data_IF_790589657156
#
_entry.id   IF_790589657156
#
_cell.length_a   1.000
_cell.length_b   1.000
_cell.length_c   1.000
_cell.angle_alpha   90.00
_cell.angle_beta   90.00
_cell.angle_gamma   90.00
#
_symmetry.space_group_name_H-M   'P 1'
#
loop_
_entity.id
_entity.type
_entity.pdbx_description
1 polymer ?
#
# COMPACT_ATOMS: atom_id res chain seq x y z
N UNK A 1 52.53 40.57 82.66
CA UNK A 1 52.95 39.32 82.83
C UNK A 1 51.56 38.33 82.60
N UNK A 2 51.32 37.92 81.43
CA UNK A 2 50.88 36.74 81.24
C UNK A 2 50.65 36.31 79.94
N UNK A 3 51.63 34.93 79.08
CA UNK A 3 51.57 35.15 78.18
C UNK A 3 50.36 33.90 77.96
N UNK A 4 49.08 33.64 76.73
CA UNK A 4 48.01 32.84 76.35
C UNK A 4 48.85 31.80 75.08
N UNK A 5 49.23 31.14 75.03
CA UNK A 5 49.61 30.68 74.19
C UNK A 5 49.19 29.43 73.26
N UNK A 6 48.93 29.93 71.44
CA UNK A 6 47.83 29.38 71.05
C UNK A 6 49.00 28.52 70.04
N UNK A 7 48.38 27.09 70.04
CA UNK A 7 49.27 25.97 69.27
C UNK A 7 48.35 25.96 67.64
N UNK A 8 49.43 25.88 67.26
CA UNK A 8 48.92 25.66 65.89
C UNK A 8 49.80 24.58 65.76
N UNK A 9 48.61 23.21 64.92
CA UNK A 9 48.52 22.07 64.73
C UNK A 9 49.04 22.27 62.68
N UNK A 10 50.14 21.42 62.63
CA UNK A 10 50.36 20.91 61.13
C UNK A 10 50.09 19.76 60.72
N UNK A 11 48.89 20.24 59.53
CA UNK A 11 48.04 19.06 58.70
C UNK A 11 48.65 18.53 57.25
N UNK A 12 48.91 16.94 57.28
CA UNK A 12 50.26 16.70 56.40
C UNK A 12 49.06 16.07 55.65
N UNK A 13 48.83 16.35 54.11
CA UNK A 13 48.20 16.28 53.06
C UNK A 13 48.86 14.92 52.59
N UNK A 14 47.69 13.59 53.02
CA UNK A 14 47.77 12.24 51.98
C UNK A 14 46.92 12.63 50.90
N UNK A 15 47.79 12.68 49.64
CA UNK A 15 47.63 12.27 48.12
C UNK A 15 46.56 11.32 48.04
N UNK A 16 45.50 10.88 47.73
CA UNK A 16 45.76 9.15 47.51
C UNK A 16 45.32 9.21 46.14
N UNK A 17 46.27 8.69 45.08
CA UNK A 17 45.66 8.17 43.99
C UNK A 17 44.42 7.27 43.62
N UNK A 18 43.43 8.16 43.44
CA UNK A 18 41.63 6.64 42.54
C UNK A 18 43.12 6.64 41.60
N UNK A 19 43.33 4.93 41.01
CA UNK A 19 43.18 4.88 39.91
C UNK A 19 41.36 4.28 38.98
N UNK A 20 41.00 4.96 38.85
CA UNK A 20 39.60 4.45 38.58
C UNK A 20 40.26 4.28 36.89
N UNK A 21 39.89 2.52 36.82
CA UNK A 21 39.84 1.91 35.69
C UNK A 21 38.06 2.44 35.15
N UNK A 22 37.65 3.33 34.69
CA UNK A 22 36.59 3.55 33.70
C UNK A 22 36.68 2.67 32.30
N UNK A 23 35.64 1.62 32.78
CA UNK A 23 35.18 0.77 31.48
C UNK A 23 34.09 1.53 31.21
N UNK A 24 34.79 2.09 29.93
CA UNK A 24 33.67 2.83 29.16
C UNK A 24 32.39 1.79 28.62
N UNK A 25 31.89 1.83 29.39
CA UNK A 25 30.54 1.19 29.02
C UNK A 25 29.91 1.99 27.73
N UNK A 26 30.06 1.81 26.49
CA UNK A 26 29.52 2.81 25.05
C UNK A 26 28.20 2.31 25.42
N UNK A 27 27.44 2.49 26.40
CA UNK A 27 25.70 2.58 25.92
C UNK A 27 25.77 3.00 24.64
N UNK A 28 25.44 2.23 23.40
CA UNK A 28 25.25 2.72 22.16
C UNK A 28 23.51 2.87 22.69
N UNK A 29 23.29 4.16 22.14
CA UNK A 29 21.64 4.15 22.47
C UNK A 29 20.72 2.87 22.00
N UNK A 30 20.67 2.28 21.99
CA UNK A 30 19.97 0.82 21.50
C UNK A 30 18.57 1.76 20.68
N UNK A 31 18.84 2.44 19.61
CA UNK A 31 17.73 2.44 18.26
C UNK A 31 16.75 1.81 18.75
N UNK A 32 15.43 1.56 18.92
CA UNK A 32 14.48 0.61 19.02
C UNK A 32 14.31 -0.18 17.73
N UNK A 33 13.73 -1.46 18.09
CA UNK A 33 13.39 -2.15 16.86
C UNK A 33 12.46 -1.30 16.03
N UNK A 34 12.97 -0.91 14.72
CA UNK A 34 11.94 0.24 14.06
C UNK A 34 11.50 -1.78 13.09
N UNK A 35 9.72 -1.84 13.91
CA UNK A 35 9.12 -2.89 13.11
C UNK A 35 7.98 -2.37 12.33
N UNK A 36 7.42 -3.08 11.39
CA UNK A 36 5.98 -3.09 11.19
C UNK A 36 5.51 -4.22 10.74
N UNK A 37 3.99 -4.16 10.46
CA UNK A 37 3.37 -4.87 9.64
C UNK A 37 2.85 -4.66 8.29
N UNK A 38 3.22 -4.73 7.11
CA UNK A 38 2.33 -4.88 5.73
C UNK A 38 1.76 -5.38 5.37
N UNK A 39 1.06 -4.75 4.00
CA UNK A 39 0.06 -5.55 3.33
C UNK A 39 1.06 -5.95 1.90
N UNK A 40 1.25 -6.89 2.11
CA UNK A 40 2.17 -7.29 0.19
C UNK A 40 1.36 -6.86 -0.79
N UNK A 41 1.08 -6.60 -1.33
CA UNK A 41 0.38 -6.78 -2.66
C UNK A 41 1.34 -7.88 -3.59
N UNK A 42 0.20 -8.97 -4.35
CA UNK A 42 0.83 -9.95 -5.25
C UNK A 42 0.12 -9.78 -6.36
N UNK A 43 0.84 -9.55 -7.64
CA UNK A 43 0.77 -9.11 -8.98
C UNK A 43 0.77 -10.99 -9.46
N UNK A 44 0.34 -10.79 -10.79
CA UNK A 44 0.40 -12.05 -12.10
C UNK A 44 1.68 -12.22 -12.46
N UNK A 45 2.62 -11.08 -12.20
CA UNK A 45 4.24 -11.45 -12.53
C UNK A 45 4.97 -11.91 -11.68
N UNK A 46 4.15 -11.72 -10.57
CA UNK A 46 5.20 -12.17 -9.31
C UNK A 46 4.89 -13.19 -9.55
N UNK A 47 3.36 -14.20 -9.07
CA UNK A 47 2.82 -15.65 -9.24
C UNK A 47 3.97 -16.35 -10.21
N UNK A 48 4.17 -15.52 -11.66
CA UNK A 48 4.78 -16.42 -12.79
C UNK A 48 6.63 -16.56 -12.14
N UNK A 49 7.34 -15.17 -11.57
CA UNK A 49 8.56 -14.93 -11.34
C UNK A 49 9.23 -15.91 -10.08
N UNK A 50 7.55 -15.92 -8.71
CA UNK A 50 8.40 -16.60 -8.06
C UNK A 50 7.58 -18.27 -8.00
N UNK A 51 7.13 -18.58 -9.28
CA UNK A 51 6.69 -19.97 -9.40
C UNK A 51 5.66 -19.83 -8.12
N UNK A 52 4.71 -19.43 -7.87
CA UNK A 52 3.98 -19.40 -6.63
C UNK A 52 2.68 -20.40 -7.10
N UNK A 53 1.49 -20.83 -6.78
CA UNK A 53 0.64 -22.07 -7.08
C UNK A 53 0.49 -21.08 -7.99
N UNK A 54 -0.74 -21.32 -9.20
CA UNK A 54 -1.70 -21.05 -10.04
C UNK A 54 -3.05 -20.67 -9.57
N UNK A 55 -3.51 -21.00 -8.20
CA UNK A 55 -4.31 -20.92 -7.28
C UNK A 55 -4.17 -19.70 -6.49
N UNK A 56 -2.90 -19.02 -6.77
CA UNK A 56 -2.85 -17.93 -6.11
C UNK A 56 -3.52 -16.43 -6.38
N UNK A 57 -4.31 -15.91 -5.39
CA UNK A 57 -5.02 -14.71 -5.61
C UNK A 57 -4.01 -14.08 -5.60
N UNK A 58 -4.19 -12.47 -6.54
CA UNK A 58 -3.84 -11.06 -6.51
C UNK A 58 -4.46 -10.48 -5.23
N UNK A 59 -3.00 -9.42 -5.42
CA UNK A 59 -3.82 -8.42 -4.41
C UNK A 59 -3.26 -6.90 -4.32
N UNK A 60 -4.03 -6.07 -4.20
CA UNK A 60 -3.36 -4.52 -4.35
C UNK A 60 -2.82 -4.12 -3.26
N UNK A 61 -3.00 -5.30 -1.86
CA UNK A 61 -1.70 -4.73 -1.00
C UNK A 61 -2.37 -3.62 0.42
N UNK A 62 -3.80 -3.91 -0.18
CA UNK A 62 -5.00 -2.80 0.58
C UNK A 62 -5.40 -3.30 1.92
N UNK A 63 -6.04 -2.19 2.70
CA UNK A 63 -6.70 -2.81 4.01
C UNK A 63 -8.09 -2.71 3.60
N UNK A 64 -8.96 -2.44 3.22
CA UNK A 64 -10.23 -2.80 2.62
C UNK A 64 -10.51 -3.81 1.55
N UNK A 65 -10.37 -5.35 1.96
CA UNK A 65 -10.46 -6.04 1.30
C UNK A 65 -11.90 -7.24 0.88
N UNK A 66 -11.88 -7.28 -0.17
CA UNK A 66 -13.31 -8.58 -0.60
C UNK A 66 -13.08 -9.70 0.32
N UNK A 67 -14.62 -9.53 0.91
CA UNK A 67 -15.10 -11.03 1.30
C UNK A 67 -14.22 -12.58 0.62
N UNK A 68 -13.54 -12.92 1.46
CA UNK A 68 -13.13 -14.28 0.68
C UNK A 68 -11.46 -14.38 0.02
N UNK A 69 -11.18 -12.81 -0.30
CA UNK A 69 -10.07 -12.56 -0.85
C UNK A 69 -8.94 -12.08 -0.02
N UNK A 70 -7.51 -12.75 -0.20
CA UNK A 70 -6.48 -12.95 0.42
C UNK A 70 -6.13 -11.05 1.10
N UNK A 71 -5.53 -11.31 2.18
CA UNK A 71 -4.55 -10.12 2.71
C UNK A 71 -3.69 -10.58 3.09
N UNK A 72 -2.23 -10.43 2.50
CA UNK A 72 -0.67 -11.13 2.56
C UNK A 72 0.14 -10.24 3.42
N UNK A 73 0.06 -11.08 4.82
CA UNK A 73 0.65 -10.29 5.72
C UNK A 73 2.29 -10.50 5.79
N UNK A 74 2.91 -9.18 5.61
CA UNK A 74 4.49 -9.22 6.22
C UNK A 74 5.13 -8.58 7.50
N UNK A 75 5.51 -9.14 8.45
CA UNK A 75 6.08 -8.59 9.50
C UNK A 75 7.61 -8.30 8.96
N UNK A 76 8.08 -6.83 9.52
CA UNK A 76 9.19 -6.46 8.69
C UNK A 76 9.72 -5.70 9.76
N UNK A 77 10.89 -5.39 9.61
CA UNK A 77 11.99 -5.35 10.71
C UNK A 77 13.06 -4.33 9.69
N UNK A 78 13.63 -3.15 10.27
CA UNK A 78 14.43 -2.30 9.97
C UNK A 78 15.89 -3.53 9.41
N UNK A 79 16.32 -3.29 8.00
CA UNK A 79 17.82 -3.75 7.72
C UNK A 79 18.83 -3.57 8.46
N UNK A 80 19.08 -2.57 8.86
CA UNK A 80 20.48 -2.17 10.18
C UNK A 80 19.95 -3.22 11.48
N UNK A 81 19.21 -3.72 11.87
CA UNK A 81 18.76 -4.87 12.78
C UNK A 81 19.29 -6.34 12.28
N UNK A 82 20.33 -6.67 12.93
CA UNK A 82 20.48 -7.99 12.79
C UNK A 82 19.80 -9.02 12.40
N UNK A 83 20.19 -10.42 11.11
CA UNK A 83 18.98 -11.10 10.79
C UNK A 83 18.79 -12.00 12.02
N UNK A 84 20.04 -12.51 12.87
CA UNK A 84 20.12 -13.10 13.78
C UNK A 84 19.35 -12.33 15.47
N UNK A 85 19.79 -11.59 15.24
CA UNK A 85 18.93 -10.57 16.52
C UNK A 85 17.00 -10.65 16.72
N UNK A 86 16.67 -11.05 15.67
CA UNK A 86 15.12 -11.87 15.48
C UNK A 86 15.18 -12.66 16.13
N UNK A 87 14.29 -13.53 16.85
CA UNK A 87 14.51 -14.91 17.96
C UNK A 87 13.00 -15.55 17.38
N UNK A 88 12.27 -14.80 17.23
CA UNK A 88 10.51 -15.32 16.98
C UNK A 88 9.48 -13.82 16.83
N UNK A 89 8.63 -14.98 15.92
CA UNK A 89 6.85 -14.02 15.41
C UNK A 89 6.72 -14.33 15.73
N UNK A 90 5.50 -14.10 16.61
CA UNK A 90 4.15 -14.80 17.20
C UNK A 90 2.99 -14.30 16.27
N UNK A 91 2.32 -14.72 15.74
CA UNK A 91 0.86 -13.88 15.12
C UNK A 91 -0.41 -14.61 16.04
N UNK A 92 -1.06 -12.77 16.21
CA UNK A 92 -2.38 -13.37 16.71
C UNK A 92 -3.57 -12.37 16.02
N UNK A 93 -4.53 -12.77 15.53
CA UNK A 93 -5.93 -12.31 15.02
C UNK A 93 -6.57 -11.97 16.28
N UNK A 94 -6.67 -10.46 16.37
CA UNK A 94 -6.74 -10.00 17.89
C UNK A 94 -8.07 -9.49 17.81
N UNK A 95 -8.70 -8.92 16.46
CA UNK A 95 -10.27 -8.66 16.56
C UNK A 95 -10.60 -9.67 15.40
N UNK A 96 -11.42 -9.78 15.01
CA UNK A 96 -12.72 -10.60 14.54
C UNK A 96 -14.43 -10.21 14.64
N UNK A 97 -14.84 -10.27 13.41
CA UNK A 97 -16.51 -9.82 13.68
C UNK A 97 -16.89 -11.47 14.30
N UNK A 98 -17.79 -11.43 15.40
CA UNK A 98 -18.27 -12.10 16.29
C UNK A 98 -18.89 -13.89 15.52
N UNK A 99 -19.29 -13.50 14.31
CA UNK A 99 -19.53 -14.66 12.88
C UNK A 99 -18.72 -14.97 12.21
N UNK A 100 -17.56 -14.72 12.44
CA UNK A 100 -16.36 -14.70 11.42
C UNK A 100 -15.37 -16.02 12.35
N UNK A 101 -15.34 -16.98 10.82
CA UNK A 101 -14.53 -17.76 11.37
C UNK A 101 -13.08 -17.73 10.80
N UNK A 102 -13.02 -16.58 10.45
CA UNK A 102 -11.59 -16.56 9.42
C UNK A 102 -10.90 -16.57 10.62
N UNK A 103 -9.14 -17.59 10.39
CA UNK A 103 -8.07 -17.60 10.94
C UNK A 103 -6.86 -17.23 10.19
N UNK A 104 -5.85 -17.16 10.98
CA UNK A 104 -4.55 -16.77 10.04
C UNK A 104 -3.85 -17.94 9.78
N UNK A 105 -3.60 -18.50 8.04
CA UNK A 105 -2.97 -19.07 8.12
C UNK A 105 -1.66 -19.06 7.30
N UNK A 106 -0.65 -20.22 6.65
CA UNK A 106 0.56 -19.83 5.89
C UNK A 106 0.16 -19.24 4.56
N UNK A 107 1.38 -18.36 4.53
CA UNK A 107 1.13 -17.57 3.49
C UNK A 107 2.11 -18.07 2.34
N UNK A 108 1.46 -18.16 0.77
CA UNK A 108 1.93 -19.19 0.02
C UNK A 108 3.17 -18.34 -0.57
N UNK A 109 3.91 -17.25 0.16
CA UNK A 109 5.26 -16.32 -0.15
C UNK A 109 6.10 -16.82 0.15
N UNK A 110 6.93 -17.98 -0.13
CA UNK A 110 8.27 -18.10 -0.42
C UNK A 110 9.44 -17.08 0.19
N UNK A 111 10.83 -17.08 0.95
CA UNK A 111 11.44 -16.61 1.94
C UNK A 111 12.12 -15.82 0.64
N UNK A 112 12.24 -16.11 -1.09
CA UNK A 112 12.79 -16.13 -1.63
C UNK A 112 12.09 -14.13 -2.61
N UNK A 113 10.62 -14.37 -2.13
CA UNK A 113 9.79 -13.65 -2.77
C UNK A 113 10.44 -12.14 -1.99
N UNK A 114 10.67 -10.80 -2.49
CA UNK A 114 10.83 -9.44 -1.51
C UNK A 114 9.74 -8.68 -1.39
N UNK A 115 10.06 -7.82 -0.05
CA UNK A 115 9.15 -6.34 -0.04
C UNK A 115 8.93 -5.73 -0.95
N UNK A 116 7.70 -5.70 -1.47
CA UNK A 116 6.88 -5.30 -2.64
C UNK A 116 7.78 -4.21 -3.17
N UNK A 117 7.95 -2.87 -2.50
CA UNK A 117 8.62 -1.89 -3.03
C UNK A 117 9.71 -1.80 -3.44
N UNK A 118 10.33 -1.86 -4.17
CA UNK A 118 12.31 -1.81 -4.70
C UNK A 118 12.77 -1.26 -3.44
N UNK A 119 12.19 0.36 -2.97
CA UNK A 119 12.56 0.70 -1.92
C UNK A 119 13.01 0.84 -1.14
N UNK A 120 11.84 0.00 -0.13
CA UNK A 120 11.56 -1.04 1.25
C UNK A 120 12.27 -1.90 1.49
N UNK A 121 12.83 -2.27 0.06
CA UNK A 121 14.04 -3.27 0.31
C UNK A 121 15.27 -2.98 0.58
N UNK A 122 15.69 -1.67 0.74
CA UNK A 122 16.92 -0.81 1.04
C UNK A 122 16.77 -0.71 2.66
N UNK A 123 15.30 -0.49 2.98
CA UNK A 123 15.43 0.06 4.56
C UNK A 123 14.45 -1.26 5.20
N UNK A 124 13.84 -2.44 4.70
CA UNK A 124 13.27 -3.19 5.74
C UNK A 124 13.44 -4.51 5.26
N UNK A 125 13.31 -5.38 5.89
CA UNK A 125 13.67 -6.96 5.95
C UNK A 125 12.52 -7.46 6.02
N UNK A 126 11.69 -8.63 5.88
CA UNK A 126 10.71 -9.71 5.82
C UNK A 126 10.95 -10.49 6.70
N UNK A 127 10.19 -10.81 8.07
CA UNK A 127 10.93 -11.46 9.06
C UNK A 127 10.12 -12.66 9.41
N UNK A 128 8.78 -12.17 9.29
CA UNK A 128 7.80 -13.17 8.89
C UNK A 128 6.57 -12.94 7.51
N UNK A 129 5.50 -13.83 7.49
CA UNK A 129 4.36 -13.82 6.54
C UNK A 129 3.01 -14.71 7.07
N UNK A 130 2.19 -13.99 7.11
CA UNK A 130 0.88 -14.65 7.21
C UNK A 130 -0.33 -14.30 6.43
N UNK A 131 -1.22 -14.78 6.06
CA UNK A 131 -2.44 -15.12 5.01
C UNK A 131 -3.57 -15.09 6.23
N UNK A 132 -4.34 -13.60 5.57
CA UNK A 132 -5.74 -13.47 6.47
C UNK A 132 -6.72 -13.52 5.18
N UNK A 133 -7.95 -14.19 5.50
CA UNK A 133 -9.14 -14.13 4.72
C UNK A 133 -10.10 -13.85 5.27
N UNK A 134 -11.11 -12.24 5.23
CA UNK A 134 -12.13 -11.95 5.53
C UNK A 134 -12.87 -12.71 5.13
N UNK A 135 -14.15 -13.49 6.38
CA UNK A 135 -15.19 -14.11 5.70
C UNK A 135 -16.33 -13.56 6.35
N UNK A 136 -16.65 -12.40 7.06
CA UNK A 136 -17.66 -11.75 7.06
C UNK A 136 -17.22 -10.39 7.33
N UNK A 137 -18.32 -9.47 6.92
CA UNK A 137 -18.24 -7.88 6.75
C UNK A 137 -17.72 -7.18 7.95
N UNK A 138 -16.93 -6.57 8.04
CA UNK A 138 -16.39 -5.57 9.39
C UNK A 138 -15.03 -5.60 9.68
N UNK A 139 -14.18 -5.46 10.65
CA UNK A 139 -13.10 -5.00 10.91
C UNK A 139 -12.40 -6.19 11.81
N UNK A 140 -11.16 -6.28 10.77
CA UNK A 140 -10.16 -7.45 11.82
C UNK A 140 -8.85 -6.82 12.09
N UNK A 141 -8.69 -7.34 13.22
CA UNK A 141 -7.26 -7.19 13.58
C UNK A 141 -5.73 -8.05 13.95
N UNK A 142 -4.78 -8.04 13.07
CA UNK A 142 -3.56 -9.17 13.05
C UNK A 142 -2.88 -8.22 13.41
N UNK A 143 -2.30 -9.05 14.82
CA UNK A 143 -0.90 -8.33 15.39
C UNK A 143 0.26 -9.54 15.20
N UNK A 144 1.50 -9.08 15.42
CA UNK A 144 2.18 -9.49 14.96
C UNK A 144 3.89 -9.02 16.58
N UNK A 145 3.98 -9.98 17.37
CA UNK A 145 4.94 -10.12 18.46
C UNK A 145 6.17 -10.17 17.94
N UNK A 146 6.87 -9.46 17.95
CA UNK A 146 8.59 -9.89 17.44
C UNK A 146 9.58 -10.07 18.34
N UNK A 147 9.96 -11.42 18.99
CA UNK A 147 11.06 -11.05 20.19
C UNK A 147 12.45 -11.60 19.59
N UNK A 148 13.72 -10.55 20.37
CA UNK A 148 14.69 -10.18 19.59
C UNK A 148 15.64 -10.86 21.27
N UNK A 149 16.75 -11.66 20.45
CA UNK A 149 17.79 -11.99 21.60
C UNK A 149 17.61 -11.28 23.09
N UNK A 150 18.16 -10.00 22.60
CA UNK A 150 18.47 -9.02 24.15
C UNK A 150 17.01 -9.08 24.81
N UNK A 151 16.27 -9.83 24.65
CA UNK A 151 15.13 -10.00 25.65
C UNK A 151 13.70 -9.13 25.40
N UNK A 152 13.81 -8.29 24.35
CA UNK A 152 12.54 -7.53 24.31
C UNK A 152 11.64 -7.73 23.01
N UNK A 153 10.61 -7.40 23.17
CA UNK A 153 9.40 -7.56 22.54
C UNK A 153 8.72 -6.16 21.98
N UNK A 154 8.87 -6.43 20.80
CA UNK A 154 8.14 -5.50 19.88
C UNK A 154 6.94 -6.02 19.28
N UNK A 155 5.55 -5.39 19.56
CA UNK A 155 4.18 -5.19 19.06
C UNK A 155 3.85 -4.48 17.78
N UNK A 156 3.46 -5.08 16.68
CA UNK A 156 3.07 -4.85 15.36
C UNK A 156 1.49 -4.69 15.24
N UNK A 157 1.09 -3.98 14.59
CA UNK A 157 -0.44 -4.46 14.42
C UNK A 157 -1.44 -3.55 13.34
N UNK A 158 -1.93 -4.55 12.74
CA UNK A 158 -2.70 -4.02 10.71
C UNK A 158 -4.00 -3.76 11.09
N UNK A 159 -4.61 -3.79 10.68
CA UNK A 159 -6.24 -3.56 10.83
C UNK A 159 -6.83 -3.85 9.07
N UNK A 160 -7.74 -4.72 9.36
CA UNK A 160 -8.40 -5.01 7.91
C UNK A 160 -9.96 -4.49 7.95
N UNK A 161 -10.56 -4.36 6.50
CA UNK A 161 -11.46 -3.94 6.91
C UNK A 161 -12.56 -5.44 5.74
N UNK A 162 -12.78 -5.81 5.86
CA UNK A 162 -13.36 -7.21 5.22
C UNK A 162 -15.10 -6.38 4.68
N UNK A 163 -15.32 -6.42 3.38
CA UNK A 163 -16.13 -5.44 2.87
C UNK A 163 -16.30 -6.22 1.26
N UNK A 164 -17.64 -5.60 1.26
CA UNK A 164 -18.19 -5.80 -0.69
C UNK A 164 -18.13 -4.64 -1.52
N UNK A 165 -17.88 -5.09 -2.61
CA UNK A 165 -17.96 -4.23 -3.67
C UNK A 165 -19.45 -3.54 -3.92
N UNK A 166 -19.88 -2.66 -4.11
CA UNK A 166 -21.11 -1.85 -4.00
C UNK A 166 -20.96 -0.91 -5.47
N UNK A 167 -20.08 -0.92 -6.24
CA UNK A 167 -20.13 -0.25 -7.82
C UNK A 167 -20.51 1.29 -7.93
N UNK A 168 -20.22 2.05 -8.78
CA UNK A 168 -19.68 3.08 -9.29
C UNK A 168 -21.20 4.09 -8.49
N UNK A 169 -22.66 3.71 -9.03
CA UNK A 169 -23.60 4.42 -8.26
C UNK A 169 -23.36 4.92 -6.84
N UNK A 170 -22.85 3.82 -5.64
CA UNK A 170 -22.67 4.06 -4.66
C UNK A 170 -22.08 5.50 -4.59
N UNK A 171 -20.56 5.25 -5.08
CA UNK A 171 -19.66 6.33 -5.03
C UNK A 171 -19.81 7.84 -5.49
N UNK A 172 -20.67 7.43 -6.45
CA UNK A 172 -21.60 8.80 -7.39
C UNK A 172 -22.08 9.17 -6.04
N UNK A 173 -23.11 8.60 -5.80
CA UNK A 173 -24.16 8.97 -4.74
C UNK A 173 -23.80 10.17 -3.33
N UNK A 174 -22.18 10.46 -3.00
CA UNK A 174 -21.43 10.92 -2.60
C UNK A 174 -20.51 11.82 -3.27
N UNK A 175 -19.90 11.23 -3.84
CA UNK A 175 -18.60 11.66 -4.59
C UNK A 175 -18.63 12.51 -6.36
N UNK A 176 -20.02 12.92 -6.27
CA UNK A 176 -20.09 13.79 -7.45
C UNK A 176 -19.96 15.50 -7.09
N UNK A 177 -19.43 15.76 -5.96
CA UNK A 177 -19.41 17.30 -5.39
C UNK A 177 -20.73 17.37 -4.49
N UNK A 178 -21.70 16.17 -4.33
CA UNK A 178 -22.82 16.96 -3.22
C UNK A 178 -22.20 16.98 -1.32
N UNK A 179 -21.54 15.74 -1.39
CA UNK A 179 -21.35 15.50 -0.12
C UNK A 179 -19.78 15.65 -0.25
N UNK A 180 -19.08 14.70 -0.92
CA UNK A 180 -17.82 14.89 -0.77
C UNK A 180 -17.32 15.04 -2.05
N UNK A 181 -15.69 15.68 -2.28
CA UNK A 181 -14.98 16.00 -3.35
C UNK A 181 -15.40 15.28 -4.84
N UNK A 182 -15.76 16.06 -5.82
CA UNK A 182 -16.45 15.48 -7.05
C UNK A 182 -14.90 14.52 -7.51
N UNK A 183 -14.56 13.67 -7.63
CA UNK A 183 -13.96 12.52 -7.99
C UNK A 183 -14.78 12.00 -8.87
N UNK A 184 -15.77 11.55 -9.08
CA UNK A 184 -16.57 11.14 -10.74
C UNK A 184 -16.45 11.33 -11.60
N UNK A 185 -17.49 12.91 -11.93
CA UNK A 185 -16.85 13.55 -12.47
C UNK A 185 -15.54 13.49 -13.67
N UNK A 186 -14.27 14.29 -13.30
CA UNK A 186 -13.18 13.98 -13.73
C UNK A 186 -13.03 12.21 -14.38
N UNK A 187 -12.94 11.66 -12.98
CA UNK A 187 -12.61 9.73 -13.42
C UNK A 187 -13.46 9.04 -14.52
N UNK A 188 -14.77 9.92 -15.06
CA UNK A 188 -15.67 9.37 -15.82
C UNK A 188 -14.91 9.73 -17.38
N UNK A 189 -14.05 10.82 -17.68
CA UNK A 189 -12.96 10.91 -18.75
C UNK A 189 -11.50 9.99 -19.30
N UNK A 190 -11.72 9.55 -18.06
CA UNK A 190 -10.43 8.79 -17.85
C UNK A 190 -10.88 7.50 -19.14
N UNK A 191 -9.25 6.95 -18.99
CA UNK A 191 -10.03 5.48 -19.66
C UNK A 191 -10.42 4.40 -19.00
N UNK A 192 -9.53 4.32 -17.79
CA UNK A 192 -10.28 3.42 -16.87
C UNK A 192 -11.75 3.31 -16.54
N UNK A 193 -12.24 4.23 -16.57
CA UNK A 193 -14.25 4.42 -16.64
C UNK A 193 -14.65 3.91 -18.21
N UNK A 194 -13.58 3.49 -19.17
CA UNK A 194 -14.31 2.98 -20.68
C UNK A 194 -14.28 1.51 -20.75
N UNK A 195 -12.89 1.28 -20.24
CA UNK A 195 -12.23 0.08 -20.84
C UNK A 195 -12.79 -1.43 -21.07
N UNK A 196 -14.02 -1.35 -19.76
CA UNK A 196 -14.46 -3.09 -20.24
C UNK A 196 -15.39 -2.53 -21.45
N UNK A 197 -16.33 -1.59 -21.17
CA UNK A 197 -17.39 -0.99 -22.24
C UNK A 197 -16.77 -0.72 -23.52
N UNK A 198 -15.35 -0.58 -23.87
CA UNK A 198 -14.47 -0.37 -25.12
C UNK A 198 -14.50 -1.68 -25.60
N UNK A 199 -13.78 -2.57 -24.73
CA UNK A 199 -13.80 -3.81 -24.86
C UNK A 199 -14.70 -4.80 -26.01
N UNK A 200 -16.14 -5.15 -24.36
CA UNK A 200 -17.06 -5.96 -25.21
C UNK A 200 -17.59 -5.14 -26.24
N UNK A 201 -17.69 -3.93 -26.79
CA UNK A 201 -17.79 -3.37 -28.08
C UNK A 201 -17.09 -3.43 -29.02
N UNK A 202 -15.89 -4.10 -28.79
CA UNK A 202 -15.23 -4.32 -30.18
C UNK A 202 -14.29 -3.31 -30.83
N UNK A 203 -14.12 -2.49 -29.39
CA UNK A 203 -13.08 -1.08 -29.75
C UNK A 203 -11.56 -0.81 -29.15
N UNK A 204 -11.37 -1.99 -28.30
CA UNK A 204 -10.28 -1.39 -27.46
C UNK A 204 -8.91 -2.42 -27.77
N UNK A 205 -9.30 -3.60 -28.52
CA UNK A 205 -8.77 -4.85 -29.34
C UNK A 205 -9.72 -5.71 -30.29
N UNK A 206 -8.83 -6.43 -30.75
CA UNK A 206 -9.40 -7.43 -31.41
C UNK A 206 -9.08 -8.94 -30.59
N UNK A 207 -8.47 -8.57 -29.82
CA UNK A 207 -7.72 -10.03 -28.70
C UNK A 207 -8.72 -9.68 -27.78
N UNK A 208 -9.94 -9.08 -27.15
CA UNK A 208 -10.29 -8.63 -25.70
C UNK A 208 -11.34 -10.16 -25.57
N UNK A 209 -11.24 -10.64 -24.54
CA UNK A 209 -11.79 -11.72 -24.18
C UNK A 209 -12.01 -11.91 -22.40
N UNK A 210 -12.55 -13.27 -22.14
CA UNK A 210 -13.56 -13.47 -20.87
C UNK A 210 -11.77 -13.04 -19.74
N UNK A 211 -10.79 -13.40 -19.89
CA UNK A 211 -9.73 -13.23 -19.47
C UNK A 211 -9.32 -11.65 -18.89
N UNK A 212 -9.91 -10.77 -20.00
CA UNK A 212 -9.39 -9.43 -19.39
C UNK A 212 -10.47 -8.60 -18.17
N UNK A 213 -11.45 -9.44 -17.88
CA UNK A 213 -12.44 -9.30 -17.00
C UNK A 213 -11.71 -8.98 -15.22
N UNK A 214 -10.49 -9.89 -15.54
CA UNK A 214 -9.75 -9.83 -14.27
C UNK A 214 -9.45 -8.27 -13.79
N UNK A 215 -8.96 -7.55 -14.97
CA UNK A 215 -8.08 -5.94 -14.91
C UNK A 215 -9.19 -4.85 -15.38
N UNK A 216 -10.26 -5.00 -16.00
CA UNK A 216 -10.84 -4.47 -16.78
C UNK A 216 -12.43 -4.35 -16.01
N UNK A 217 -12.93 -4.71 -15.19
CA UNK A 217 -14.18 -4.97 -14.39
C UNK A 217 -13.67 -4.83 -12.53
N UNK A 218 -14.53 -4.43 -11.90
CA UNK A 218 -14.39 -5.11 -10.50
C UNK A 218 -14.81 -5.70 -9.60
N UNK A 219 -13.43 -6.17 -8.57
CA UNK A 219 -13.67 -7.33 -7.69
C UNK A 219 -13.45 -8.22 -8.47
N UNK A 220 -13.05 -8.84 -9.91
CA UNK A 220 -13.32 -10.18 -10.41
C UNK A 220 -12.13 -10.74 -9.55
N UNK A 221 -12.57 -11.91 -9.05
CA UNK A 221 -12.11 -12.74 -8.55
C UNK A 221 -13.09 -14.41 -8.65
N UNK A 222 -12.41 -15.24 -9.52
CA UNK A 222 -12.84 -16.49 -9.54
C UNK A 222 -12.74 -17.28 -8.61
N UNK A 223 -11.69 -17.23 -7.80
CA UNK A 223 -11.85 -18.12 -6.81
C UNK A 223 -13.01 -18.48 -6.31
N UNK A 224 -14.06 -19.48 -5.99
CA UNK A 224 -15.23 -20.03 -5.08
C UNK A 224 -15.54 -18.96 -3.73
N UNK A 225 -14.26 -18.61 -2.95
CA UNK A 225 -14.63 -18.31 -1.80
C UNK A 225 -15.15 -16.71 -1.59
N UNK A 226 -14.54 -16.26 -2.75
CA UNK A 226 -14.60 -14.67 -2.95
C UNK A 226 -15.77 -14.22 -3.14
N UNK A 227 -16.94 -14.32 -3.17
CA UNK A 227 -18.29 -13.91 -3.12
C UNK A 227 -18.49 -12.50 -2.53
N UNK A 228 -18.10 -11.56 -3.12
CA UNK A 228 -17.84 -10.31 -2.79
C UNK A 228 -18.48 -8.85 -2.82
N UNK A 229 -19.44 -9.69 -4.07
CA UNK A 229 -20.21 -8.55 -4.83
C UNK A 229 -19.28 -7.81 -6.26
N UNK A 230 -18.45 -8.80 -6.39
CA UNK A 230 -17.56 -8.20 -7.64
C UNK A 230 -18.20 -8.71 -9.02
N UNK A 231 -17.74 -7.89 -9.97
CA UNK A 231 -18.01 -8.39 -11.65
C UNK A 231 -18.66 -10.17 -11.69
N UNK A 232 -17.29 -10.85 -11.27
CA UNK A 232 -18.36 -12.18 -11.14
C UNK A 232 -19.32 -12.76 -10.58
N UNK A 233 -19.51 -12.44 -9.30
CA UNK A 233 -20.57 -12.31 -8.46
C UNK A 233 -21.69 -11.84 -9.22
N UNK A 234 -21.78 -10.27 -9.77
CA UNK A 234 -22.81 -10.10 -10.18
C UNK A 234 -23.26 -11.23 -11.24
N UNK A 235 -22.36 -11.21 -12.29
CA UNK A 235 -22.64 -11.83 -13.97
C UNK A 235 -23.34 -13.02 -13.29
N UNK A 236 -22.48 -13.92 -12.39
CA UNK A 236 -23.43 -15.01 -12.14
C UNK A 236 -24.34 -15.14 -11.48
N UNK A 237 -25.16 -14.26 -10.75
CA UNK A 237 -26.09 -13.69 -10.32
C UNK A 237 -27.09 -13.73 -11.44
N UNK A 238 -26.85 -12.16 -12.61
CA UNK A 238 -27.69 -12.39 -13.94
C UNK A 238 -27.48 -13.09 -14.89
N UNK A 239 -27.06 -14.30 -14.47
CA UNK A 239 -26.52 -15.71 -15.86
C UNK A 239 -26.16 -15.13 -16.52
N UNK A 240 -24.93 -13.97 -16.89
CA UNK A 240 -24.81 -13.39 -17.85
C UNK A 240 -23.09 -14.24 -18.29
N UNK A 241 -23.10 -14.23 -19.29
CA UNK A 241 -22.16 -14.88 -19.98
C UNK A 241 -21.33 -13.96 -21.24
N UNK A 242 -19.97 -14.30 -21.04
CA UNK A 242 -19.32 -13.11 -21.72
C UNK A 242 -19.29 -13.52 -23.41
N UNK A 243 -19.72 -12.41 -24.12
CA UNK A 243 -20.06 -12.46 -25.78
C UNK A 243 -18.94 -13.42 -26.37
N UNK A 244 -19.43 -14.28 -27.28
CA UNK A 244 -18.38 -14.41 -28.38
C UNK A 244 -17.80 -13.81 -29.10
N UNK A 245 -19.02 -12.67 -29.56
CA UNK A 245 -18.53 -11.54 -30.53
C UNK A 245 -18.40 -9.94 -30.20
N UNK A 246 -17.26 -9.43 -30.18
CA UNK A 246 -17.19 -7.87 -29.65
C UNK A 246 -17.68 -7.13 -30.41
N UNK A 247 -18.77 -6.66 -30.59
CA UNK A 247 -19.55 -5.24 -31.14
C UNK A 247 -20.28 -4.25 -30.57
N UNK A 248 -20.70 -3.12 -30.98
CA UNK A 248 -21.19 -2.21 -31.03
C UNK A 248 -22.73 -2.47 -30.10
N UNK A 249 -23.06 -1.85 -28.65
CA UNK A 249 -24.54 -2.05 -28.09
C UNK A 249 -24.47 -3.24 -27.60
N UNK A 250 -23.19 -4.46 -26.75
CA UNK A 250 -23.06 -5.42 -26.09
C UNK A 250 -23.16 -4.31 -24.72
N UNK A 251 -22.01 -3.66 -24.72
CA UNK A 251 -22.23 -3.16 -23.06
C UNK A 251 -23.25 -2.25 -22.74
N UNK A 252 -24.03 -1.57 -23.65
CA UNK A 252 -25.12 -0.75 -23.42
C UNK A 252 -26.36 -1.86 -23.46
N UNK A 253 -26.45 -2.97 -23.66
CA UNK A 253 -27.46 -4.88 -23.63
C UNK A 253 -27.40 -4.99 -22.41
N UNK A 254 -25.99 -4.53 -21.39
CA UNK A 254 -25.67 -5.12 -19.99
C UNK A 254 -26.81 -4.65 -19.51
N UNK A 255 -27.28 -6.00 -18.42
CA UNK A 255 -27.97 -5.75 -16.98
C UNK A 255 -27.26 -4.48 -16.17
N UNK A 256 -28.28 -3.72 -15.90
CA UNK A 256 -27.71 -2.42 -14.92
C UNK A 256 -26.71 -2.95 -14.13
N UNK A 257 -27.21 -3.72 -13.25
CA UNK A 257 -26.34 -4.60 -12.08
C UNK A 257 -24.67 -4.60 -12.39
N UNK A 258 -24.46 -4.92 -13.76
CA UNK A 258 -23.44 -5.17 -14.33
C UNK A 258 -22.49 -4.50 -14.42
N UNK A 259 -23.57 -3.64 -15.41
CA UNK A 259 -22.64 -1.61 -15.80
C UNK A 259 -22.23 -1.17 -14.57
N UNK A 260 -23.24 -1.35 -13.36
CA UNK A 260 -22.81 -0.47 -12.03
C UNK A 260 -21.21 -1.16 -11.49
N UNK A 261 -20.68 -2.43 -12.12
CA UNK A 261 -19.33 -2.99 -11.64
C UNK A 261 -18.65 -3.24 -12.56
N UNK A 262 -18.86 -2.68 -13.83
CA UNK A 262 -18.51 -2.62 -14.94
C UNK A 262 -17.62 -1.60 -15.44
N UNK A 263 -16.02 -2.02 -15.89
CA UNK A 263 -14.99 -0.63 -16.01
C UNK A 263 -13.93 -0.73 -15.20
N UNK A 264 -12.69 0.01 -15.01
CA UNK A 264 -12.52 0.10 -13.56
C UNK A 264 -12.61 1.01 -13.02
N UNK A 265 -13.25 1.09 -11.99
CA UNK A 265 -13.51 2.42 -10.99
C UNK A 265 -13.01 2.41 -9.58
N UNK A 266 -13.52 3.17 -8.48
CA UNK A 266 -13.12 3.58 -7.57
C UNK A 266 -12.52 2.46 -6.60
N UNK A 267 -13.45 1.52 -7.01
CA UNK A 267 -13.24 0.45 -5.64
C UNK A 267 -12.17 -0.49 -6.40
N UNK A 268 -11.34 -0.40 -7.68
CA UNK A 268 -10.04 -1.15 -8.09
C UNK A 268 -9.04 -0.33 -7.19
N UNK A 269 -9.45 0.69 -7.09
CA UNK A 269 -8.07 1.05 -6.39
C UNK A 269 -8.02 1.47 -4.94
N UNK A 270 -9.24 1.44 -4.44
CA UNK A 270 -9.87 1.81 -3.05
C UNK A 270 -10.16 0.50 -2.25
N UNK A 271 -10.47 -0.26 -2.93
CA UNK A 271 -10.97 -1.67 -2.44
C UNK A 271 -12.60 -1.47 -2.50
N UNK A 272 -12.96 -3.30 -1.45
CA UNK A 272 -15.12 -3.01 -1.50
C UNK A 272 -15.00 -1.70 -0.76
N UNK A 273 -16.19 -1.02 -1.27
CA UNK A 273 -16.90 0.47 -0.68
C UNK A 273 -17.64 0.07 0.54
N UNK A 274 -18.60 -0.89 0.92
CA UNK A 274 -19.70 -0.82 1.61
C UNK A 274 -19.65 -0.41 3.12
N UNK A 275 -18.59 -0.81 3.29
CA UNK A 275 -18.51 -0.45 5.17
C UNK A 275 -18.37 1.28 5.23
N UNK A 276 -17.49 1.51 3.70
CA UNK A 276 -17.49 3.21 3.77
C UNK A 276 -18.64 3.79 3.83
N UNK A 277 -19.58 3.16 2.71
CA UNK A 277 -20.70 4.25 1.76
C UNK A 277 -22.24 3.36 2.99
N UNK A 278 -22.12 2.91 4.27
CA UNK A 278 -23.12 2.46 5.16
C UNK A 278 -22.42 3.92 6.08
N UNK A 279 -21.17 4.11 6.31
CA UNK A 279 -21.10 5.04 7.43
C UNK A 279 -20.35 6.28 7.31
N UNK A 280 -19.89 6.64 6.05
CA UNK A 280 -19.14 8.01 5.40
C UNK A 280 -17.82 7.55 6.13
N UNK A 281 -17.04 7.00 6.87
CA UNK A 281 -16.20 7.04 7.71
C UNK A 281 -14.70 6.64 6.39
N UNK A 282 -14.03 7.31 6.46
CA UNK A 282 -12.72 7.52 5.66
C UNK A 282 -11.67 6.34 6.35
N UNK A 283 -11.69 5.87 7.51
CA UNK A 283 -11.13 4.72 8.01
C UNK A 283 -11.54 3.43 7.63
N UNK A 284 -12.51 3.28 7.11
CA UNK A 284 -13.48 2.00 6.16
C UNK A 284 -13.32 1.99 4.93
N UNK A 285 -12.22 2.63 4.06
CA UNK A 285 -11.85 2.78 2.76
C UNK A 285 -10.50 2.59 2.62
N UNK A 286 -9.58 2.29 1.76
CA UNK A 286 -8.14 2.28 1.51
C UNK A 286 -7.84 3.93 0.94
N UNK A 287 -7.13 4.42 1.29
CA UNK A 287 -6.07 5.56 0.21
C UNK A 287 -5.17 4.89 0.59
N UNK A 288 -4.09 4.37 -0.52
CA UNK A 288 -3.35 3.55 -0.57
C UNK A 288 -1.89 4.80 -1.63
N UNK A 289 -0.90 4.68 -1.64
CA UNK A 289 -0.04 5.12 -2.23
C UNK A 289 1.05 4.00 -2.30
N UNK A 290 0.66 2.73 -1.79
CA UNK A 290 1.97 1.56 -2.94
C UNK A 290 1.33 1.34 -4.76
N UNK A 291 2.31 0.72 -4.75
CA UNK A 291 2.58 1.05 -6.51
C UNK A 291 1.49 -0.94 -7.38
N UNK A 292 1.38 -1.35 -5.69
CA UNK A 292 0.56 -2.48 -5.62
C UNK A 292 -1.07 -2.17 -6.34
N UNK A 293 -1.10 -1.04 -5.83
CA UNK A 293 -2.94 -0.41 -6.38
C UNK A 293 -2.84 -0.98 -7.91
N UNK A 294 -1.99 0.01 -8.72
CA UNK A 294 -1.72 -0.27 -9.91
C UNK A 294 -1.23 -1.47 -10.96
N UNK A 295 0.06 -2.27 -9.73
CA UNK A 295 0.28 -3.45 -10.49
C UNK A 295 -0.43 -4.92 -10.60
N UNK A 296 -1.78 -4.67 -9.79
CA UNK A 296 -2.42 -5.80 -9.81
C UNK A 296 -3.15 -5.90 -11.33
N UNK A 297 -3.49 -5.03 -12.27
CA UNK A 297 -3.40 -5.29 -13.88
C UNK A 297 -2.06 -4.67 -14.49
N UNK A 298 -1.10 -4.10 -14.20
CA UNK A 298 -0.06 -3.31 -14.67
C UNK A 298 0.92 -3.99 -14.78
N UNK A 299 1.33 -5.41 -14.28
CA UNK A 299 2.34 -6.00 -13.80
C UNK A 299 1.79 -7.41 -14.44
N UNK A 300 0.54 -7.86 -15.42
CA UNK A 300 0.32 -8.79 -16.18
C UNK A 300 1.02 -9.24 -17.34
N UNK A 301 2.00 -8.84 -17.97
CA UNK A 301 3.29 -9.33 -18.96
C UNK A 301 3.02 -8.38 -20.29
N UNK A 302 3.56 -9.11 -21.25
CA UNK A 302 3.91 -8.50 -22.68
C UNK A 302 3.67 -6.91 -23.12
N UNK A 303 1.72 -6.68 -22.59
CA UNK A 303 1.00 -5.47 -22.98
C UNK A 303 0.38 -5.00 -22.08
N UNK A 304 0.96 -5.61 -20.41
CA UNK A 304 0.65 -4.94 -19.45
C UNK A 304 1.92 -4.58 -18.56
N UNK A 305 3.02 -3.65 -18.69
CA UNK A 305 4.51 -3.81 -18.91
C UNK A 305 4.78 -2.52 -17.99
N UNK A 306 4.13 -1.48 -17.47
CA UNK A 306 3.70 -0.61 -16.52
C UNK A 306 4.96 -0.53 -15.34
N UNK A 307 4.33 -1.70 -14.57
CA UNK A 307 5.52 -1.81 -13.53
C UNK A 307 6.70 -2.51 -14.02
N UNK A 308 6.82 -2.92 -14.61
CA UNK A 308 8.24 -3.34 -15.03
C UNK A 308 9.15 -2.13 -15.61
N UNK A 309 8.10 -1.48 -16.14
CA UNK A 309 9.27 0.04 -16.81
C UNK A 309 9.60 0.58 -15.45
N UNK A 310 8.53 0.82 -14.45
CA UNK A 310 8.61 1.79 -13.29
C UNK A 310 9.72 0.82 -12.24
N UNK A 311 9.81 -0.62 -12.31
CA UNK A 311 10.65 -1.02 -11.46
C UNK A 311 12.49 -1.01 -11.77
N UNK A 312 12.18 -1.09 -13.12
CA UNK A 312 13.31 -1.20 -13.84
C UNK A 312 14.10 0.13 -14.00
N UNK A 313 13.59 1.43 -13.65
CA UNK A 313 13.69 2.74 -13.84
C UNK A 313 14.93 2.97 -12.13
N UNK A 314 15.43 4.00 -12.16
CA UNK A 314 15.63 4.89 -10.91
C UNK A 314 14.63 5.47 -9.71
N UNK A 315 13.42 6.03 -10.47
CA UNK A 315 11.77 6.19 -9.56
C UNK A 315 11.89 4.85 -8.80
N UNK A 316 11.83 3.66 -9.41
CA UNK A 316 11.21 2.59 -8.44
C UNK A 316 12.38 2.53 -6.71
N UNK A 317 13.74 3.45 -6.98
CA UNK A 317 14.46 3.67 -5.75
C UNK A 317 15.35 4.85 -6.04
N UNK A 318 14.92 5.73 -5.73
CA UNK A 318 14.61 7.25 -6.14
C UNK A 318 16.01 8.07 -5.62
N UNK A 319 16.71 7.59 -4.16
CA UNK A 319 17.46 7.92 -2.89
C UNK A 319 18.19 6.86 -2.29
N UNK A 320 19.49 6.94 -2.21
CA UNK A 320 20.30 6.38 -1.35
C UNK A 320 20.53 6.80 0.15
N UNK A 321 19.85 7.88 0.23
CA UNK A 321 19.77 8.46 1.59
C UNK A 321 18.50 8.54 1.84
N UNK A 322 18.21 8.86 3.08
CA UNK A 322 17.11 8.83 3.90
C UNK A 322 16.29 10.41 3.38
N UNK A 323 14.69 10.01 3.48
CA UNK A 323 14.05 10.87 3.04
C UNK A 323 13.29 10.78 3.89
N UNK A 324 12.44 11.78 4.39
CA UNK A 324 11.34 12.05 5.31
C UNK A 324 11.39 12.80 6.63
N UNK A 325 11.17 12.71 8.09
CA UNK A 325 11.38 13.56 9.22
C UNK A 325 12.73 13.89 9.53
N UNK A 326 12.54 14.64 9.38
CA UNK A 326 14.02 15.17 9.89
C UNK A 326 14.94 16.21 8.15
N UNK A 327 14.70 15.26 7.29
CA UNK A 327 14.96 15.63 5.68
C UNK A 327 14.10 16.48 5.14
N UNK A 328 13.25 17.36 5.76
CA UNK A 328 11.87 18.22 5.10
C UNK A 328 12.32 18.67 3.27
N UNK A 329 13.66 18.80 3.43
CA UNK A 329 14.04 19.75 2.13
C UNK A 329 13.76 18.73 1.14
N UNK A 330 13.99 17.30 1.29
CA UNK A 330 14.49 16.22 0.57
C UNK A 330 12.46 15.47 0.27
N UNK A 331 12.03 15.85 0.53
CA UNK A 331 10.53 14.98 0.79
C UNK A 331 9.78 15.62 -0.16
N UNK A 332 9.68 16.79 -1.17
CA UNK A 332 9.48 17.06 -1.88
C UNK A 332 9.88 16.41 -3.37
N UNK A 333 10.35 15.75 -3.75
CA UNK A 333 11.16 15.22 -4.53
C UNK A 333 11.21 13.40 -4.47
N UNK A 334 11.56 13.12 -3.33
CA UNK A 334 11.89 12.09 -3.26
C UNK A 334 11.46 11.46 -2.08
N UNK A 335 10.02 11.57 -1.69
CA UNK A 335 8.85 10.63 -1.55
C UNK A 335 7.42 10.85 -1.83
N UNK A 336 7.08 10.08 -2.05
CA UNK A 336 5.65 10.02 -3.31
C UNK A 336 4.89 11.01 -2.91
N UNK A 337 4.36 10.70 -1.30
CA UNK A 337 3.11 12.07 -0.84
C UNK A 337 3.66 13.40 -0.45
N UNK A 338 4.91 13.52 -0.49
CA UNK A 338 5.77 14.51 -0.46
C UNK A 338 5.89 15.27 -2.38
N UNK A 339 5.74 14.53 -3.36
CA UNK A 339 6.34 15.23 -4.45
C UNK A 339 4.53 15.87 -4.75
N UNK A 340 3.56 14.89 -4.29
CA UNK A 340 2.06 14.99 -4.55
C UNK A 340 1.70 16.44 -3.88
N UNK A 341 2.08 16.37 -2.65
CA UNK A 341 2.07 17.70 -1.96
C UNK A 341 2.77 18.72 -2.74
N UNK A 342 3.59 18.59 -3.11
CA UNK A 342 4.41 19.97 -4.05
C UNK A 342 4.45 19.95 -5.34
N UNK A 343 3.08 19.09 -6.23
CA UNK A 343 2.96 19.01 -7.48
C UNK A 343 1.15 20.21 -7.19
N UNK A 344 0.58 19.90 -5.81
CA UNK A 344 -0.51 20.48 -5.37
C UNK A 344 -0.41 21.59 -5.05
N UNK A 345 0.45 22.64 -4.87
CA UNK A 345 1.16 23.55 -4.42
C UNK A 345 1.07 23.90 -2.48
N UNK A 346 0.82 22.67 -1.63
CA UNK A 346 0.86 22.34 -0.59
C UNK A 346 2.18 23.60 -0.18
N UNK A 347 1.49 24.13 0.92
CA UNK A 347 2.67 24.55 1.88
C UNK A 347 3.07 23.77 3.11
N UNK A 348 3.29 22.85 3.04
CA UNK A 348 3.86 22.04 4.25
C UNK A 348 3.63 20.75 3.39
N UNK A 349 4.84 19.73 2.98
CA UNK A 349 4.43 18.55 2.67
C UNK A 349 4.68 17.48 3.67
N UNK A 350 3.73 16.26 3.36
CA UNK A 350 4.00 15.00 4.01
C UNK A 350 5.41 14.78 3.89
N UNK A 351 5.66 14.54 5.71
CA UNK A 351 7.65 13.97 5.89
C UNK A 351 7.30 12.64 6.06
N UNK A 352 6.13 11.72 6.10
CA UNK A 352 6.32 10.30 6.30
C UNK A 352 7.04 9.92 4.72
N UNK A 353 8.17 9.10 5.37
CA UNK A 353 8.53 8.37 4.13
C UNK A 353 7.36 7.36 2.82
N UNK A 354 7.18 7.92 1.96
CA UNK A 354 6.66 7.18 1.13
C UNK A 354 7.55 6.62 -0.21
N UNK A 355 7.59 5.69 -0.81
CA UNK A 355 8.04 5.50 -2.21
C UNK A 355 7.89 6.25 -3.15
N UNK A 356 8.84 6.95 -4.52
CA UNK A 356 8.26 7.43 -5.27
C UNK A 356 7.33 6.27 -6.62
N UNK A 357 6.05 6.39 -6.75
CA UNK A 357 5.42 5.13 -7.20
C UNK A 357 4.27 5.82 -8.40
N UNK A 358 3.74 4.91 -9.24
CA UNK A 358 3.05 5.14 -9.97
C UNK A 358 2.07 6.62 -9.81
N UNK A 359 1.57 6.66 -8.48
CA UNK A 359 0.51 7.92 -8.22
C UNK A 359 1.29 8.94 -7.93
N UNK A 360 2.14 9.06 -7.93
CA UNK A 360 3.36 9.78 -7.31
C UNK A 360 3.48 11.14 -9.11
N UNK A 361 3.49 10.65 -9.95
CA UNK A 361 3.11 10.93 -11.04
C UNK A 361 1.79 11.22 -12.07
N UNK A 362 1.25 10.15 -11.78
CA UNK A 362 -0.11 10.14 -12.53
C UNK A 362 -1.37 10.34 -11.33
N UNK A 363 -2.33 10.70 -11.72
CA UNK A 363 -3.22 11.24 -11.03
C UNK A 363 -4.38 10.25 -11.47
N UNK A 364 -4.98 9.53 -10.64
CA UNK A 364 -5.44 8.62 -11.01
C UNK A 364 -7.22 8.93 -10.72
N UNK A 365 -7.56 10.18 -10.92
CA UNK A 365 -8.94 10.53 -11.17
C UNK A 365 -9.28 11.33 -12.35
N UNK A 366 -8.25 11.73 -13.10
CA UNK A 366 -8.25 12.61 -14.33
C UNK A 366 -8.24 13.68 -13.80
N UNK A 367 -7.84 14.58 -12.70
CA UNK A 367 -7.91 15.93 -12.37
C UNK A 367 -5.97 16.24 -12.67
N UNK A 368 -5.82 16.71 -13.70
CA UNK A 368 -4.31 16.89 -14.08
C UNK A 368 -4.21 18.14 -14.77
N UNK A 369 -3.05 19.04 -14.94
CA UNK A 369 -2.49 19.87 -15.58
C UNK A 369 -1.73 19.52 -16.88
N UNK A 370 -2.11 20.12 -17.90
CA UNK A 370 -3.29 20.27 -18.28
C UNK A 370 -4.47 19.96 -18.26
N UNK A 371 -5.94 19.60 -18.27
CA UNK A 371 -7.03 18.72 -17.50
C UNK A 371 -7.10 17.61 -19.11
N UNK A 372 -6.54 17.91 -20.43
CA UNK A 372 -6.74 17.39 -21.58
C UNK A 372 -5.47 16.36 -21.31
N UNK A 373 -4.42 15.77 -20.23
CA UNK A 373 -3.90 15.05 -20.24
C UNK A 373 -3.87 13.63 -20.57
N UNK A 374 -4.00 12.82 -21.87
CA UNK A 374 -4.71 11.62 -21.88
C UNK A 374 -3.80 10.69 -21.09
N UNK A 375 -2.57 10.58 -20.82
CA UNK A 375 -1.67 9.78 -19.57
C UNK A 375 -1.57 10.19 -18.22
N UNK A 376 -2.82 10.93 -17.68
CA UNK A 376 -2.85 11.09 -16.11
C UNK A 376 -1.90 11.95 -15.95
N UNK A 377 -0.73 13.02 -16.89
CA UNK A 377 0.41 12.81 -15.63
C UNK A 377 -0.18 14.32 -14.82
N UNK A 378 0.31 14.33 -13.86
CA UNK A 378 -0.10 15.67 -12.54
C UNK A 378 -0.39 16.94 -12.85
N UNK A 379 1.19 17.48 -13.47
CA UNK A 379 1.74 18.34 -13.92
C UNK A 379 2.51 18.22 -15.36
N UNK A 380 2.52 19.01 -16.38
CA UNK A 380 3.18 19.00 -17.66
C UNK A 380 4.27 20.21 -17.48
N UNK A 381 4.06 21.38 -16.49
CA UNK A 381 4.27 22.65 -16.24
C UNK A 381 5.81 22.14 -15.90
N UNK A 382 6.69 22.83 -16.80
CA UNK A 382 8.25 23.12 -16.18
C UNK A 382 8.55 23.29 -14.84
N UNK A 383 9.44 22.46 -14.32
CA UNK A 383 9.94 22.13 -12.68
C UNK A 383 11.61 23.42 -12.57
N UNK A 384 10.83 24.00 -12.13
CA UNK A 384 12.45 24.48 -11.50
C UNK A 384 13.06 24.05 -10.00
N UNK A 385 14.28 23.71 -10.18
CA UNK A 385 15.27 22.85 -9.10
C UNK A 385 15.69 23.83 -8.69
N UNK A 386 15.83 23.65 -6.80
CA UNK A 386 16.21 24.61 -6.44
C UNK A 386 17.83 25.19 -6.10
N UNK A 387 18.51 24.47 -7.50
CA UNK A 387 20.05 25.18 -8.34
C UNK A 387 19.24 26.22 -9.42
N UNK A 388 18.07 26.53 -9.81
CA UNK A 388 17.44 27.02 -10.86
C UNK A 388 17.40 26.14 -11.94
N UNK A 389 18.03 25.11 -12.02
CA UNK A 389 17.17 24.18 -13.49
C UNK A 389 16.66 23.84 -13.91
N UNK A 390 15.81 24.43 -14.85
CA UNK A 390 14.52 24.35 -15.43
C UNK A 390 14.39 22.76 -16.32
N UNK A 391 13.65 22.14 -15.37
CA UNK A 391 13.63 20.86 -16.27
C UNK A 391 11.96 20.98 -16.80
N UNK A 392 12.03 21.08 -17.87
CA UNK A 392 10.29 21.08 -18.87
C UNK A 392 9.87 19.75 -20.02
#
# INVERSE_FOLDING_TARGET
MSMTTVRRTVSVLFVVVLLAVGTTAILRAQTGLQAQLALRPLTARDITDYKLPSTTQRSAGLYTIGLGQPAYLEAQVNIATPAEEVVSVTWNLTRKPDSSKAELSDSPLGGDVPSFEPSDRAAFRVIGRKLLRPDVVGVYTVNALIATAGGRVVEVGQTIVGATYVGIQRCAGCHSGTVGSDKVTPWSKTKHAKIFKDGVNGIASDHYSASCLRCHTVGYDDNAAAVNGGFDDIAAQVKWVFPTVQKAGVFEALPDALKNVGNIQCENCHGPGSQHAATGSRMLISVSLTSGVCAQCHASGTNHIKSTEWVTSLHASATSYPSGAGHEDCVGCHTGAGFIGRMSGAKTLDTKYTAVNCQSCHESHGRTTPATNKFLLRNLTPVTLKDGTAVA
#
